data_IF_014192496508
#
_entry.id   IF_014192496508
#
_cell.length_a   1.000
_cell.length_b   1.000
_cell.length_c   1.000
_cell.angle_alpha   90.00
_cell.angle_beta   90.00
_cell.angle_gamma   90.00
#
_symmetry.space_group_name_H-M   'P 1'
#
loop_
_entity.id
_entity.type
_entity.pdbx_description
1 polymer ?
#
# COMPACT_ATOMS: atom_id res chain seq x y z
N UNK A 1 -21.93 25.28 -34.20
CA UNK A 1 -22.28 24.20 -33.84
C UNK A 1 -21.45 23.90 -32.35
N UNK A 2 -20.73 24.93 -32.12
CA UNK A 2 -19.89 24.29 -30.36
C UNK A 2 -20.84 24.87 -29.31
N UNK A 3 -21.54 24.98 -29.34
CA UNK A 3 -22.04 25.73 -27.83
C UNK A 3 -23.61 25.05 -27.12
N UNK A 4 -23.76 23.65 -28.02
CA UNK A 4 -24.50 22.72 -27.72
C UNK A 4 -24.25 21.98 -26.89
N UNK A 5 -22.79 21.42 -27.05
CA UNK A 5 -22.29 20.23 -26.34
C UNK A 5 -21.56 20.91 -25.15
N UNK A 6 -21.42 21.97 -25.01
CA UNK A 6 -21.03 22.77 -23.61
C UNK A 6 -21.97 22.78 -22.86
N UNK A 7 -23.27 23.14 -22.97
CA UNK A 7 -24.54 23.12 -22.16
C UNK A 7 -24.95 21.90 -21.31
N UNK A 8 -24.65 20.52 -22.98
CA UNK A 8 -25.18 19.33 -22.26
C UNK A 8 -24.26 18.90 -20.99
N UNK A 9 -22.63 19.19 -21.35
CA UNK A 9 -21.87 18.99 -20.36
C UNK A 9 -22.26 19.60 -18.94
N UNK A 10 -22.38 20.71 -18.80
CA UNK A 10 -22.58 21.46 -17.73
C UNK A 10 -23.83 21.11 -16.88
N UNK A 11 -24.99 20.55 -17.55
CA UNK A 11 -26.13 19.75 -17.13
C UNK A 11 -25.46 18.62 -16.87
N UNK A 12 -24.96 17.39 -16.93
CA UNK A 12 -24.44 16.34 -16.87
C UNK A 12 -23.45 16.70 -15.44
N UNK A 13 -22.65 17.93 -15.29
CA UNK A 13 -21.96 18.04 -14.45
C UNK A 13 -22.24 18.45 -12.95
N UNK A 14 -23.66 19.25 -13.08
CA UNK A 14 -24.97 19.39 -12.32
C UNK A 14 -25.16 18.47 -11.45
N UNK A 15 -25.55 17.10 -12.55
CA UNK A 15 -26.36 16.44 -11.52
C UNK A 15 -25.49 15.13 -11.40
N UNK A 16 -24.42 14.94 -11.61
CA UNK A 16 -23.44 14.21 -11.29
C UNK A 16 -22.75 14.29 -9.47
N UNK A 17 -23.01 13.06 -8.54
CA UNK A 17 -23.19 13.29 -7.25
C UNK A 17 -21.19 14.00 -7.17
N UNK A 18 -20.69 15.14 -6.23
CA UNK A 18 -19.41 15.63 -5.74
C UNK A 18 -18.76 14.05 -5.35
N UNK A 19 -17.37 14.37 -6.06
CA UNK A 19 -16.33 12.91 -5.59
C UNK A 19 -16.62 12.92 -3.74
N UNK A 20 -16.97 11.50 -3.57
CA UNK A 20 -16.44 11.82 -2.34
C UNK A 20 -14.99 10.84 -2.12
N UNK A 21 -14.05 11.16 -1.37
CA UNK A 21 -12.66 10.60 -1.65
C UNK A 21 -12.81 9.18 -0.38
N UNK A 22 -12.17 8.10 -1.19
CA UNK A 22 -11.79 6.90 -0.63
C UNK A 22 -11.22 6.76 0.63
N UNK A 23 -10.63 7.51 1.16
CA UNK A 23 -10.01 7.80 2.57
C UNK A 23 -10.35 9.31 2.71
N UNK A 24 -10.79 9.43 4.13
CA UNK A 24 -10.33 10.85 4.56
C UNK A 24 -8.85 11.63 4.63
N UNK A 25 -8.57 12.73 4.43
CA UNK A 25 -7.43 13.44 4.77
C UNK A 25 -7.26 13.33 6.09
N UNK A 26 -8.00 13.16 7.34
CA UNK A 26 -7.82 13.51 8.74
C UNK A 26 -7.30 12.12 9.17
N UNK A 27 -7.47 10.69 8.31
CA UNK A 27 -6.87 9.47 8.45
C UNK A 27 -5.78 9.23 8.01
N UNK A 28 -5.62 9.79 6.90
CA UNK A 28 -3.98 9.29 6.15
C UNK A 28 -2.82 9.53 6.98
N UNK A 29 -2.64 10.43 7.80
CA UNK A 29 -1.72 10.26 8.64
C UNK A 29 -1.68 9.24 9.39
N UNK A 30 -2.32 8.80 10.47
CA UNK A 30 -2.59 7.57 10.84
C UNK A 30 -2.45 6.73 10.20
N UNK A 31 -2.99 6.27 9.19
CA UNK A 31 -2.92 5.29 8.06
C UNK A 31 -1.56 5.12 7.92
N UNK A 32 -0.93 6.18 7.26
CA UNK A 32 0.77 6.33 6.97
C UNK A 32 1.52 5.68 7.97
N UNK A 33 0.97 6.15 9.67
CA UNK A 33 1.94 5.71 10.34
C UNK A 33 2.11 3.94 10.59
N UNK A 34 0.68 3.89 10.82
CA UNK A 34 0.57 2.48 10.73
C UNK A 34 0.83 1.75 9.69
N UNK A 35 0.93 1.72 8.35
CA UNK A 35 1.64 1.32 7.50
C UNK A 35 2.88 1.01 7.35
N UNK A 36 3.41 1.99 8.06
CA UNK A 36 5.22 2.09 7.97
C UNK A 36 5.32 1.47 9.46
N UNK A 37 4.92 0.97 10.28
CA UNK A 37 5.18 -0.03 11.58
C UNK A 37 4.95 -0.95 11.12
N UNK A 38 4.00 -1.17 10.34
CA UNK A 38 3.60 -2.93 9.79
C UNK A 38 4.98 -3.55 9.10
N UNK A 39 5.45 -2.38 8.10
CA UNK A 39 6.28 -2.59 7.12
C UNK A 39 7.53 -3.24 7.77
N UNK A 40 8.28 -2.13 8.68
CA UNK A 40 9.28 -2.16 9.23
C UNK A 40 9.11 -3.43 10.31
N UNK A 41 8.03 -3.77 10.88
CA UNK A 41 8.07 -5.08 11.94
C UNK A 41 8.39 -5.80 11.02
N UNK A 42 7.54 -6.05 9.39
CA UNK A 42 7.57 -7.08 8.74
C UNK A 42 9.15 -7.12 7.96
N UNK A 43 9.63 -6.51 7.96
CA UNK A 43 11.30 -6.30 7.65
C UNK A 43 12.45 -6.92 8.65
N UNK A 44 12.04 -6.50 9.65
CA UNK A 44 12.79 -7.13 10.68
C UNK A 44 12.18 -8.92 11.06
N UNK A 45 11.18 -9.16 11.25
CA UNK A 45 10.75 -10.74 10.43
C UNK A 45 11.27 -11.11 9.76
N UNK A 46 11.53 -10.66 8.58
CA UNK A 46 12.56 -11.27 7.32
C UNK A 46 13.50 -11.25 7.50
N UNK A 47 14.30 -10.31 8.33
CA UNK A 47 16.14 -10.28 8.53
C UNK A 47 16.21 -11.49 9.81
N UNK A 48 15.49 -11.22 10.31
CA UNK A 48 15.28 -12.15 11.59
C UNK A 48 14.59 -13.67 11.27
N UNK A 49 15.25 -14.12 10.40
CA UNK A 49 14.23 -15.67 10.28
C UNK A 49 16.12 -15.99 9.74
N UNK A 50 16.37 -17.31 10.36
CA UNK A 50 17.66 -17.70 10.35
C UNK A 50 17.78 -18.26 8.92
N UNK A 51 18.77 -17.68 8.53
CA UNK A 51 19.50 -17.63 7.13
C UNK A 51 19.44 -19.10 6.49
N UNK A 52 19.17 -19.71 5.81
CA UNK A 52 18.69 -21.07 4.97
C UNK A 52 20.17 -21.39 4.38
N UNK A 53 20.92 -20.34 4.01
CA UNK A 53 21.99 -20.49 3.26
C UNK A 53 23.50 -20.97 3.81
N UNK A 54 23.00 -21.78 5.16
CA UNK A 54 24.29 -22.33 6.01
C UNK A 54 23.63 -23.46 6.49
N UNK A 55 22.51 -23.96 6.56
CA UNK A 55 21.99 -24.88 7.22
C UNK A 55 21.54 -26.27 6.55
N UNK A 56 22.30 -26.96 6.98
CA UNK A 56 22.03 -28.28 6.75
C UNK A 56 20.82 -28.87 6.91
N UNK A 57 19.75 -28.51 7.16
CA UNK A 57 18.25 -28.54 6.99
C UNK A 57 16.74 -29.81 6.22
N UNK A 58 16.71 -30.49 6.55
CA UNK A 58 15.66 -31.38 5.29
C UNK A 58 14.97 -30.63 4.43
N UNK A 59 15.46 -31.06 3.22
CA UNK A 59 14.43 -30.08 1.78
C UNK A 59 13.35 -29.27 2.59
N UNK A 60 12.08 -30.25 3.19
CA UNK A 60 11.00 -30.02 2.97
C UNK A 60 10.65 -28.84 3.91
N UNK A 61 11.83 -28.92 5.28
CA UNK A 61 11.82 -27.64 5.92
C UNK A 61 12.60 -26.47 5.43
N UNK A 62 13.42 -26.28 4.46
CA UNK A 62 13.92 -25.59 3.37
C UNK A 62 12.83 -24.93 3.02
N UNK A 63 11.87 -25.47 2.44
CA UNK A 63 11.07 -25.40 1.02
C UNK A 63 9.82 -24.66 2.76
N UNK A 64 8.88 -24.44 3.69
CA UNK A 64 8.55 -24.42 4.38
C UNK A 64 9.00 -22.85 4.98
N UNK A 65 10.39 -22.75 5.32
CA UNK A 65 10.94 -21.38 5.54
C UNK A 65 11.24 -20.62 4.42
N UNK A 66 11.26 -20.84 3.22
CA UNK A 66 11.28 -19.82 1.66
C UNK A 66 9.87 -19.65 1.67
N UNK A 67 9.06 -20.09 1.79
CA UNK A 67 7.79 -19.82 1.54
C UNK A 67 7.27 -19.09 2.54
N UNK A 68 7.38 -19.04 3.93
CA UNK A 68 7.20 -18.34 5.25
C UNK A 68 7.96 -17.15 4.68
N UNK A 69 9.51 -17.09 4.28
CA UNK A 69 10.03 -15.65 3.97
C UNK A 69 9.51 -14.98 3.16
N UNK A 70 8.84 -15.78 2.06
CA UNK A 70 8.15 -15.25 0.72
C UNK A 70 7.36 -14.18 0.99
N UNK A 71 5.97 -15.06 1.79
CA UNK A 71 4.86 -14.29 2.47
C UNK A 71 4.79 -12.97 3.31
N UNK A 72 6.07 -13.39 4.16
CA UNK A 72 6.70 -12.05 4.87
C UNK A 72 7.10 -10.80 4.08
N UNK A 73 7.71 -11.30 3.39
CA UNK A 73 8.36 -9.96 2.33
C UNK A 73 7.72 -9.40 1.56
N UNK A 74 6.30 -10.36 0.97
CA UNK A 74 5.21 -9.45 0.49
C UNK A 74 4.77 -8.93 1.22
N UNK A 75 4.36 -8.83 2.30
CA UNK A 75 3.61 -8.34 3.31
C UNK A 75 4.35 -6.99 3.26
N UNK A 76 5.86 -7.19 3.70
CA UNK A 76 6.61 -6.18 4.12
C UNK A 76 6.38 -4.99 2.63
N UNK A 77 6.53 -5.80 1.47
CA UNK A 77 6.90 -5.06 0.44
C UNK A 77 5.36 -4.01 0.01
N UNK A 78 4.11 -4.77 0.07
CA UNK A 78 2.88 -4.15 0.42
C UNK A 78 2.69 -2.92 1.39
N UNK A 79 3.02 -3.13 2.47
CA UNK A 79 2.84 -2.69 3.61
C UNK A 79 3.97 -0.61 3.54
N UNK A 80 5.07 -1.32 2.81
CA UNK A 80 6.27 -0.27 2.79
C UNK A 80 5.41 0.62 1.83
N UNK A 81 5.00 -0.16 0.61
CA UNK A 81 4.45 0.90 -1.03
C UNK A 81 3.19 1.52 -0.83
N UNK A 82 1.89 1.10 0.27
CA UNK A 82 0.86 2.06 0.66
C UNK A 82 1.36 2.95 1.95
N UNK A 83 2.26 2.73 3.08
CA UNK A 83 2.83 3.64 3.92
C UNK A 83 3.06 4.67 2.89
N UNK A 84 4.19 4.73 1.54
CA UNK A 84 4.86 5.78 0.79
C UNK A 84 3.49 6.20 0.60
N UNK A 85 2.61 5.42 0.08
CA UNK A 85 1.57 6.45 -1.14
C UNK A 85 1.00 7.62 -0.02
N UNK A 86 0.55 6.53 1.31
CA UNK A 86 -0.46 7.43 2.42
C UNK A 86 0.72 9.05 2.47
N UNK A 87 1.90 8.29 3.11
CA UNK A 87 2.65 9.67 3.51
C UNK A 87 3.10 10.55 2.51
N UNK A 88 2.96 10.27 1.44
CA UNK A 88 2.90 11.17 0.36
C UNK A 88 2.28 12.19 0.16
N UNK A 89 0.86 11.36 0.43
CA UNK A 89 -0.65 12.52 0.48
C UNK A 89 -0.61 13.61 1.35
N UNK A 90 -0.12 12.48 2.61
CA UNK A 90 -0.17 13.42 4.08
C UNK A 90 0.56 14.78 3.77
N UNK A 91 2.26 14.82 3.29
CA UNK A 91 2.65 16.07 3.22
C UNK A 91 2.36 17.32 2.01
N UNK A 92 1.27 16.53 1.48
CA UNK A 92 0.72 17.71 0.65
C UNK A 92 0.83 16.81 -1.28
N UNK A 93 1.91 16.08 -0.79
CA UNK A 93 2.21 15.20 -2.39
C UNK A 93 1.07 14.41 -2.80
N UNK A 94 -0.01 14.99 -3.80
CA UNK A 94 -1.08 13.88 -4.59
C UNK A 94 -0.73 13.71 -6.13
N UNK A 95 -1.07 12.59 -5.80
CA UNK A 95 -0.54 11.52 -6.96
C UNK A 95 -1.99 11.33 -7.64
#
# INVERSE_FOLDING_TARGET
MKSSNRQEFSKLFKQSDSYVPLVSSEHTGALSLLFCLVGVLALVACVSLPNSANSKRPLGSAIGSFIQYTFVAAIASLSVGFGELFLASYVGVHT
#
